data_IF_114753857609
#
_entry.id   IF_114753857609
#
_cell.length_a   1.000
_cell.length_b   1.000
_cell.length_c   1.000
_cell.angle_alpha   90.00
_cell.angle_beta   90.00
_cell.angle_gamma   90.00
#
_symmetry.space_group_name_H-M   'P 1'
#
loop_
_entity.id
_entity.type
_entity.pdbx_description
1 polymer ?
#
# COMPACT_ATOMS: atom_id res chain seq x y z
N UNK A 1 -25.51 3.36 7.79
CA UNK A 1 -25.07 2.71 6.75
C UNK A 1 -23.60 3.07 6.23
N UNK A 2 -22.80 1.83 6.48
CA UNK A 2 -21.59 2.21 6.22
C UNK A 2 -21.72 2.07 4.51
N UNK A 3 -20.61 3.65 4.52
CA UNK A 3 -20.74 4.11 3.31
C UNK A 3 -19.56 3.29 2.97
N UNK A 4 -19.46 2.12 1.53
CA UNK A 4 -18.26 1.48 1.52
C UNK A 4 -17.86 2.64 0.48
N UNK A 5 -16.43 3.07 1.35
CA UNK A 5 -15.23 3.67 0.66
C UNK A 5 -14.36 3.22 0.11
N UNK A 6 -13.46 3.47 -0.32
CA UNK A 6 -12.32 3.18 -1.22
C UNK A 6 -11.31 3.05 -0.37
N UNK A 7 -10.82 1.83 0.43
CA UNK A 7 -9.90 1.02 0.95
C UNK A 7 -8.32 0.77 0.07
N UNK A 8 -7.55 0.48 0.85
CA UNK A 8 -6.21 0.17 0.08
C UNK A 8 -5.28 -1.13 0.91
N UNK A 9 -4.99 -2.43 0.10
CA UNK A 9 -4.65 -3.18 0.76
C UNK A 9 -3.41 -3.53 -0.26
N UNK A 10 -2.47 -3.55 1.13
CA UNK A 10 -1.02 -4.07 0.52
C UNK A 10 -1.25 -6.00 0.07
N UNK A 11 -0.46 -6.14 -0.46
CA UNK A 11 -0.19 -7.93 -1.01
C UNK A 11 1.10 -8.14 -0.90
N UNK A 12 1.28 -8.95 0.06
CA UNK A 12 2.94 -10.00 0.18
C UNK A 12 2.97 -10.52 -0.82
N UNK A 13 4.04 -10.70 -1.68
CA UNK A 13 4.89 -11.60 -3.01
C UNK A 13 5.64 -12.05 -2.65
N UNK A 14 5.89 -13.47 -2.09
CA UNK A 14 6.87 -13.91 -2.08
C UNK A 14 7.93 -14.24 -3.28
N UNK A 15 9.50 -14.12 -2.92
CA UNK A 15 10.52 -14.60 -3.54
C UNK A 15 10.44 -15.60 -4.44
N UNK A 16 9.67 -16.78 -4.65
CA UNK A 16 9.43 -17.36 -5.32
C UNK A 16 7.66 -16.89 -6.21
N UNK A 17 6.98 -16.49 -5.90
CA UNK A 17 5.75 -15.97 -6.62
C UNK A 17 6.20 -14.76 -7.84
N UNK A 18 6.98 -13.82 -7.62
CA UNK A 18 7.48 -12.55 -7.91
C UNK A 18 7.50 -13.14 -9.43
N UNK A 19 8.48 -13.72 -9.96
CA UNK A 19 8.20 -13.92 -11.18
C UNK A 19 7.42 -15.06 -12.01
N UNK A 20 6.72 -15.75 -11.44
CA UNK A 20 5.47 -15.85 -11.43
C UNK A 20 4.18 -15.16 -11.85
N UNK A 21 4.08 -13.75 -11.04
CA UNK A 21 3.32 -13.21 -11.19
C UNK A 21 3.29 -11.68 -11.74
N UNK A 22 4.86 -11.82 -12.28
CA UNK A 22 5.42 -10.89 -13.50
C UNK A 22 5.22 -11.21 -15.01
N UNK A 23 5.15 -12.56 -15.45
CA UNK A 23 4.47 -13.03 -16.02
C UNK A 23 3.29 -12.96 -16.49
N UNK A 24 2.48 -13.51 -15.31
CA UNK A 24 0.95 -13.62 -15.18
C UNK A 24 0.47 -12.66 -13.63
N UNK A 25 0.13 -11.11 -14.65
CA UNK A 25 0.02 -10.36 -13.68
C UNK A 25 -1.61 -10.71 -13.07
N UNK A 26 -2.46 -11.55 -13.89
CA UNK A 26 -3.92 -11.98 -13.53
C UNK A 26 -4.13 -12.99 -12.19
N UNK A 27 -2.96 -13.31 -12.48
CA UNK A 27 -2.60 -14.23 -10.75
C UNK A 27 -3.01 -13.20 -9.55
N UNK A 28 -2.75 -11.62 -9.14
CA UNK A 28 -3.13 -10.93 -8.67
C UNK A 28 -4.23 -11.42 -7.77
N UNK A 29 -5.97 -11.94 -8.80
CA UNK A 29 -6.70 -12.33 -8.42
C UNK A 29 -6.40 -13.53 -7.64
N UNK A 30 -6.17 -14.62 -7.26
CA UNK A 30 -5.52 -15.24 -6.43
C UNK A 30 -4.96 -14.79 -4.91
N UNK A 31 -4.20 -13.99 -5.14
CA UNK A 31 -3.26 -13.43 -4.39
C UNK A 31 -4.19 -12.19 -3.11
N UNK A 32 -5.39 -11.87 -4.22
CA UNK A 32 -6.45 -11.04 -3.44
C UNK A 32 -7.62 -11.82 -2.46
N UNK A 33 -7.40 -12.94 -2.82
CA UNK A 33 -8.62 -14.18 -2.10
C UNK A 33 -7.34 -13.99 -0.49
N UNK A 34 -6.41 -14.46 -0.81
CA UNK A 34 -5.40 -14.91 0.27
C UNK A 34 -5.33 -13.21 1.09
N UNK A 35 -6.33 -12.63 1.70
CA UNK A 35 -6.14 -11.22 2.42
C UNK A 35 -5.56 -11.31 3.96
N UNK A 36 -5.29 -12.55 4.27
CA UNK A 36 -4.92 -13.22 5.93
C UNK A 36 -3.18 -12.55 5.38
N UNK A 37 -2.40 -12.60 4.17
CA UNK A 37 -0.96 -12.21 4.07
C UNK A 37 -1.20 -10.54 3.30
N UNK A 38 -2.47 -10.13 3.52
CA UNK A 38 -2.02 -8.49 3.39
C UNK A 38 -1.92 -7.62 4.35
N UNK A 39 -2.17 -6.58 3.85
CA UNK A 39 -2.49 -5.31 5.25
C UNK A 39 -3.25 -4.10 4.69
N UNK A 40 -4.65 -4.27 5.28
CA UNK A 40 -5.44 -3.11 5.21
C UNK A 40 -4.98 -1.98 5.57
N UNK A 41 -5.29 -0.97 5.15
CA UNK A 41 -4.61 0.14 6.04
C UNK A 41 -6.31 1.06 5.62
N UNK A 42 -7.13 0.77 5.39
CA UNK A 42 -8.70 1.42 5.48
C UNK A 42 -8.19 2.20 4.16
N UNK A 43 -9.33 3.31 4.53
CA UNK A 43 -9.28 4.95 3.98
C UNK A 43 -8.20 5.32 4.38
N UNK A 44 -7.09 5.33 4.78
CA UNK A 44 -5.90 6.23 5.56
C UNK A 44 -5.07 6.63 4.37
N UNK A 45 -5.13 5.75 3.07
CA UNK A 45 -4.16 5.60 2.10
C UNK A 45 -4.38 7.27 1.38
N UNK A 46 -5.41 8.09 1.25
CA UNK A 46 -4.90 9.21 0.43
C UNK A 46 -4.10 10.07 1.03
N UNK A 47 -4.54 9.97 3.10
CA UNK A 47 -3.93 10.77 3.38
C UNK A 47 -2.83 10.36 3.78
N UNK A 48 -2.29 9.32 3.95
CA UNK A 48 -0.90 8.37 4.15
C UNK A 48 -0.19 9.03 2.62
N UNK A 49 -0.45 9.35 1.85
CA UNK A 49 0.25 9.80 0.52
C UNK A 49 0.42 11.05 0.47
N UNK A 50 -0.19 11.91 1.20
CA UNK A 50 -0.07 13.29 1.02
C UNK A 50 0.94 13.63 2.51
N UNK A 51 0.85 12.53 3.43
CA UNK A 51 1.92 12.88 4.54
C UNK A 51 2.80 12.80 4.27
N UNK A 52 3.74 11.16 3.38
CA UNK A 52 4.93 10.41 3.10
C UNK A 52 4.77 10.87 1.29
N UNK A 53 4.41 11.87 0.88
CA UNK A 53 4.69 12.96 -0.46
C UNK A 53 6.56 12.77 -0.49
N UNK A 54 7.11 13.04 0.13
CA UNK A 54 8.25 13.13 0.66
C UNK A 54 8.97 11.87 0.53
N UNK A 55 9.11 10.82 0.42
CA UNK A 55 9.14 9.19 0.58
C UNK A 55 10.18 9.44 -0.74
N UNK A 56 11.08 8.69 -0.65
CA UNK A 56 11.98 8.14 -2.27
C UNK A 56 11.21 7.22 -3.05
N UNK A 57 9.74 6.52 -2.28
CA UNK A 57 9.40 5.25 -2.66
C UNK A 57 7.82 6.05 -2.20
N UNK A 58 6.84 6.17 -3.59
CA UNK A 58 5.47 6.11 -3.06
C UNK A 58 5.06 4.90 -2.90
N UNK A 59 4.62 4.64 -1.46
CA UNK A 59 4.31 3.51 -0.95
C UNK A 59 2.55 3.48 -1.30
N UNK A 60 1.76 4.13 -1.83
CA UNK A 60 0.64 4.39 -2.32
C UNK A 60 -0.14 4.39 -3.98
N UNK A 61 0.95 5.25 -4.32
CA UNK A 61 0.83 5.46 -5.94
C UNK A 61 1.60 5.29 -6.68
N UNK A 62 3.20 5.17 -6.20
CA UNK A 62 4.13 4.42 -6.95
C UNK A 62 4.13 2.71 -7.62
N UNK A 63 5.48 2.38 -7.81
CA UNK A 63 5.19 1.35 -8.47
C UNK A 63 5.30 1.15 -9.64
N UNK A 64 5.34 -0.01 -10.32
CA UNK A 64 4.84 -0.50 -11.94
C UNK A 64 3.05 -0.82 -12.01
N UNK A 65 2.26 -0.60 -12.51
CA UNK A 65 0.99 -0.80 -12.85
C UNK A 65 1.09 -2.69 -13.21
N UNK A 66 0.62 -3.07 -12.63
CA UNK A 66 0.08 -4.74 -13.37
C UNK A 66 -0.83 -4.62 -14.80
N UNK A 67 -0.36 -4.74 -15.58
CA UNK A 67 -1.62 -5.82 -16.80
C UNK A 67 -1.42 -6.40 -16.69
N UNK A 68 -3.22 -6.33 -15.78
CA UNK A 68 -3.88 -7.95 -15.62
C UNK A 68 -4.61 -8.65 -16.84
N UNK A 69 -4.98 -7.56 -17.62
CA UNK A 69 -5.90 -7.84 -18.74
C UNK A 69 -6.83 -7.19 -18.58
N UNK A 70 -7.17 -7.18 -17.38
CA UNK A 70 -8.64 -6.34 -17.15
C UNK A 70 -9.23 -5.15 -15.95
N UNK A 71 -9.93 -4.63 -15.93
CA UNK A 71 -10.10 -3.37 -15.30
C UNK A 71 -10.37 -3.68 -14.02
N UNK A 72 -9.87 -2.95 -13.30
CA UNK A 72 -9.60 -2.39 -11.86
C UNK A 72 -10.37 -1.11 -11.55
N UNK A 73 -11.45 -1.01 -10.04
CA UNK A 73 -12.62 0.04 -10.43
C UNK A 73 -11.67 1.23 -9.91
N UNK A 74 -10.57 0.90 -9.03
CA UNK A 74 -9.71 2.56 -8.69
C UNK A 74 -8.11 2.34 -9.65
N UNK A 75 -8.35 1.79 -10.62
CA UNK A 75 -6.83 1.49 -11.59
C UNK A 75 -6.10 0.32 -11.15
N UNK A 76 -5.35 -0.19 -11.70
CA UNK A 76 -4.79 -1.47 -11.53
C UNK A 76 -3.38 -1.26 -10.60
N UNK A 77 -3.60 -2.52 -10.09
CA UNK A 77 -2.82 -2.56 -8.95
C UNK A 77 -1.55 -2.55 -9.20
N UNK A 78 -0.63 -2.12 -7.86
CA UNK A 78 0.62 -1.54 -8.57
C UNK A 78 2.02 -2.70 -7.22
N UNK A 79 2.52 -2.77 -8.28
CA UNK A 79 4.00 -3.68 -7.72
C UNK A 79 5.18 -2.85 -7.38
N UNK A 80 5.57 -3.25 -6.34
CA UNK A 80 6.84 -2.80 -5.67
C UNK A 80 7.60 -3.50 -5.50
N UNK A 81 8.82 -3.68 -6.22
CA UNK A 81 10.17 -4.24 -6.41
C UNK A 81 10.59 -4.97 -5.07
N UNK A 82 11.32 -6.39 -4.52
CA UNK A 82 11.88 -6.28 -3.33
C UNK A 82 12.57 -5.06 -2.91
N UNK A 83 13.66 -4.66 -3.91
CA UNK A 83 14.23 -3.15 -3.39
C UNK A 83 13.68 -2.31 -3.30
N UNK A 84 12.29 -1.39 -3.71
CA UNK A 84 11.85 -0.67 -3.20
C UNK A 84 11.02 -0.80 -2.19
N UNK A 85 10.38 -1.97 -1.87
CA UNK A 85 9.73 -2.32 -0.40
C UNK A 85 11.11 -2.05 0.72
N UNK A 86 12.52 -2.28 0.50
CA UNK A 86 13.62 -2.45 1.36
C UNK A 86 13.70 -0.88 1.59
N UNK A 87 13.47 -0.08 0.62
CA UNK A 87 14.00 1.69 0.25
C UNK A 87 12.92 2.25 1.30
N UNK A 88 11.61 1.73 0.84
CA UNK A 88 10.33 2.38 1.72
C UNK A 88 10.06 1.78 3.53
N UNK A 89 10.91 0.74 3.27
CA UNK A 89 10.74 0.23 4.94
C UNK A 89 11.75 1.20 5.55
N UNK A 90 12.86 1.24 5.14
CA UNK A 90 14.45 2.14 5.68
C UNK A 90 13.78 3.41 5.88
N UNK A 91 13.09 3.88 4.92
CA UNK A 91 12.87 5.52 4.89
C UNK A 91 11.38 5.77 5.79
N UNK A 92 10.53 5.23 6.25
CA UNK A 92 9.15 5.49 7.11
C UNK A 92 9.57 5.67 8.17
N UNK A 93 10.63 5.27 9.29
CA UNK A 93 10.80 5.71 10.39
C UNK A 93 10.96 6.70 10.83
N UNK A 94 9.97 7.77 11.94
CA UNK A 94 10.02 8.74 12.05
C UNK A 94 9.43 10.19 11.01
N UNK A 95 9.59 9.98 10.00
CA UNK A 95 8.98 10.75 9.16
C UNK A 95 7.62 11.65 9.01
N UNK A 96 6.72 10.29 10.08
CA UNK A 96 5.64 10.88 9.86
C UNK A 96 5.34 12.24 10.45
N UNK A 97 4.61 13.55 10.24
CA UNK A 97 5.02 14.82 10.00
C UNK A 97 2.51 15.08 9.60
N UNK A 98 1.70 14.89 11.22
CA UNK A 98 1.09 15.17 10.89
C UNK A 98 0.34 16.87 10.60
N UNK A 99 -0.49 16.82 10.15
CA UNK A 99 -1.26 18.14 9.92
C UNK A 99 -2.21 18.07 9.84
N UNK A 100 -3.49 18.54 10.64
CA UNK A 100 -5.04 18.27 11.16
C UNK A 100 -5.56 18.44 10.20
N UNK A 101 -5.67 19.79 9.79
CA UNK A 101 -6.11 21.05 9.15
C UNK A 101 -6.11 20.86 7.52
N UNK A 102 -4.77 19.99 6.77
CA UNK A 102 -4.26 19.82 5.64
C UNK A 102 -5.48 18.08 5.20
N UNK A 103 -5.37 17.24 7.00
CA UNK A 103 -5.88 16.32 6.42
C UNK A 103 -7.37 15.99 6.17
N UNK A 104 -8.55 17.55 6.36
CA UNK A 104 -9.67 17.54 6.00
C UNK A 104 -10.05 17.56 4.34
N UNK A 105 -8.80 18.15 4.03
CA UNK A 105 -8.60 18.29 2.19
C UNK A 105 -8.39 16.82 1.74
N UNK A 106 -7.69 15.74 2.19
CA UNK A 106 -7.69 14.60 1.56
C UNK A 106 -8.52 13.65 1.72
N UNK A 107 -8.70 12.32 0.91
CA UNK A 107 -9.89 11.50 1.78
C UNK A 107 -9.19 10.54 2.81
N UNK A 108 -9.93 9.93 3.91
CA UNK A 108 -11.85 10.57 3.90
C UNK A 108 -11.96 11.84 4.65
N UNK A 109 -11.30 13.15 4.50
CA UNK A 109 -11.79 13.98 4.92
C UNK A 109 -11.62 13.91 6.62
N UNK A 110 -10.77 13.35 7.49
CA UNK A 110 -10.70 13.30 9.00
C UNK A 110 -9.47 13.98 9.05
N UNK A 111 -9.81 14.83 10.54
CA UNK A 111 -8.56 15.43 11.45
C UNK A 111 -8.76 14.40 12.62
N UNK A 112 -7.62 13.18 12.15
CA UNK A 112 -7.88 11.58 13.14
C UNK A 112 -6.52 11.65 13.28
N UNK A 113 -5.73 12.30 14.49
CA UNK A 113 -3.88 11.68 13.95
C UNK A 113 -3.57 10.04 14.27
N UNK A 114 -4.53 9.98 15.79
CA UNK A 114 -4.52 8.38 15.99
C UNK A 114 -4.81 7.37 15.32
N UNK A 115 -5.84 7.67 14.13
CA UNK A 115 -5.95 6.85 13.03
C UNK A 115 -4.72 6.62 11.96
N UNK A 116 -4.49 8.05 11.47
CA UNK A 116 -3.36 8.15 10.71
C UNK A 116 -2.04 7.58 11.25
N UNK A 117 -1.93 7.56 12.35
CA UNK A 117 -0.54 6.85 13.29
C UNK A 117 -0.90 5.25 12.92
N UNK A 118 -2.29 4.95 13.30
CA UNK A 118 -2.11 3.77 13.57
C UNK A 118 -1.85 2.75 12.35
N UNK A 119 -2.26 3.83 11.62
CA UNK A 119 -1.95 2.90 9.89
C UNK A 119 -0.73 2.88 9.41
N UNK A 120 0.02 3.67 9.53
CA UNK A 120 1.15 4.32 9.55
C UNK A 120 1.90 3.12 10.11
N UNK A 121 1.74 3.10 11.25
CA UNK A 121 2.54 2.25 11.91
C UNK A 121 2.32 0.66 11.46
N UNK A 122 1.16 -0.24 10.98
CA UNK A 122 1.21 -0.86 10.48
C UNK A 122 1.41 -1.12 9.52
N UNK A 123 1.28 -0.15 8.39
CA UNK A 123 2.45 0.21 7.00
C UNK A 123 3.88 -0.48 7.53
N UNK A 124 4.60 0.37 8.38
CA UNK A 124 5.66 -0.05 8.41
C UNK A 124 6.11 -1.63 8.87
N UNK A 125 5.23 -1.81 10.13
CA UNK A 125 6.01 -3.03 10.48
C UNK A 125 5.60 -4.13 9.08
N UNK A 126 4.59 -4.23 8.79
CA UNK A 126 4.23 -4.45 7.18
C UNK A 126 5.28 -4.85 6.15
N UNK A 127 6.06 -3.40 5.56
CA UNK A 127 6.88 -3.20 4.57
C UNK A 127 8.29 -3.75 5.67
N UNK A 128 8.50 -3.69 6.63
CA UNK A 128 9.66 -3.93 7.26
C UNK A 128 9.67 -5.91 7.24
N UNK A 129 8.92 -6.42 7.46
CA UNK A 129 8.10 -7.50 7.24
C UNK A 129 9.07 -8.08 6.02
N UNK A 130 7.69 -7.42 4.73
CA UNK A 130 8.27 -7.98 3.63
C UNK A 130 10.10 -7.71 3.25
N UNK A 131 10.57 -6.49 3.63
CA UNK A 131 11.94 -6.00 3.58
C UNK A 131 12.74 -7.42 4.00
N UNK A 132 12.48 -7.71 4.65
CA UNK A 132 13.26 -8.80 5.97
C UNK A 132 13.21 -10.16 4.92
N UNK A 133 11.96 -10.76 4.41
CA UNK A 133 12.28 -11.78 3.75
C UNK A 133 12.54 -11.64 2.22
N UNK A 134 12.80 -10.36 1.63
CA UNK A 134 13.03 -10.21 0.41
C UNK A 134 11.58 -10.13 -0.53
N UNK A 135 10.61 -10.21 -0.11
CA UNK A 135 9.22 -9.95 -0.64
C UNK A 135 8.54 -8.88 -1.31
N UNK A 136 8.01 -8.85 -2.45
CA UNK A 136 7.64 -7.94 -3.29
C UNK A 136 6.40 -7.96 -2.68
N UNK A 137 5.87 -6.33 -3.46
CA UNK A 137 4.72 -5.77 -2.94
C UNK A 137 3.33 -5.21 -3.65
N UNK A 138 2.18 -5.62 -3.56
CA UNK A 138 1.37 -5.20 -4.74
C UNK A 138 0.31 -4.31 -3.94
N UNK A 139 0.07 -3.22 -4.34
CA UNK A 139 -0.83 -2.23 -3.71
C UNK A 139 -1.98 -2.18 -4.55
N UNK A 140 -2.94 -2.60 -3.62
CA UNK A 140 -4.87 -2.00 -4.40
C UNK A 140 -5.34 -1.31 -3.69
N UNK A 141 -6.45 -0.76 -4.98
CA UNK A 141 -7.67 0.22 -4.02
C UNK A 141 -8.61 -0.14 -4.38
N UNK A 142 -9.40 -0.49 -3.31
CA UNK A 142 -11.04 -1.23 -3.21
C UNK A 142 -12.12 -1.02 -2.92
#
# INVERSE_FOLDING_TARGET
MNRMGITCLYLNVRPEEIEPLLKHPQRIDELMEDVERGLNIDKAWDGLAALLKDLPIDVVFGGTPLETGHEFAYGQPRYLSPEQVMIAAESLPGVLRYDGPAMTGVYPGVDDEEYYRRHYAGLWDFLSACAKNGDAVVVTLL
#
